data_IF_267569925569
#
_entry.id   IF_267569925569
#
_cell.length_a   1.000
_cell.length_b   1.000
_cell.length_c   1.000
_cell.angle_alpha   90.00
_cell.angle_beta   90.00
_cell.angle_gamma   90.00
#
_symmetry.space_group_name_H-M   'P 1'
#
loop_
_entity.id
_entity.type
_entity.pdbx_description
1 polymer ?
#
# COMPACT_ATOMS: atom_id res chain seq x y z
N UNK A 1 7.76 2.02 -20.14
CA UNK A 1 7.65 2.04 -21.28
C UNK A 1 7.49 0.76 -21.95
N UNK A 2 8.31 -0.30 -21.52
CA UNK A 2 8.36 -1.75 -22.08
C UNK A 2 6.81 -2.22 -21.73
N UNK A 3 6.47 -2.00 -20.51
CA UNK A 3 5.28 -3.03 -20.17
C UNK A 3 4.02 -2.47 -20.54
N UNK A 4 4.22 -0.93 -20.99
CA UNK A 4 2.62 -0.69 -21.72
C UNK A 4 2.14 -0.90 -23.33
N UNK A 5 3.65 -1.09 -23.96
CA UNK A 5 3.66 -1.70 -25.51
C UNK A 5 3.47 -3.21 -25.45
N UNK A 6 3.91 -4.03 -24.16
CA UNK A 6 3.76 -5.23 -23.85
C UNK A 6 2.38 -5.71 -24.04
N UNK A 7 1.94 -4.55 -23.03
CA UNK A 7 0.10 -4.91 -22.64
C UNK A 7 -0.17 -4.24 -23.95
N UNK A 8 -0.32 -3.32 -24.79
CA UNK A 8 -1.40 -3.19 -26.53
C UNK A 8 -0.91 -4.37 -26.97
N UNK A 9 0.11 -5.12 -27.42
CA UNK A 9 0.20 -6.24 -27.89
C UNK A 9 -0.19 -7.44 -27.40
N UNK A 10 -0.11 -7.72 -25.90
CA UNK A 10 -1.02 -8.51 -25.71
C UNK A 10 -2.75 -8.91 -25.86
N UNK A 11 -3.06 -7.66 -25.38
CA UNK A 11 -4.52 -7.57 -26.10
C UNK A 11 -5.04 -6.80 -27.20
N UNK A 12 -4.41 -7.00 -28.17
CA UNK A 12 -4.51 -6.50 -29.39
C UNK A 12 -4.17 -8.02 -30.10
N UNK A 13 -3.44 -8.64 -29.21
CA UNK A 13 -3.23 -10.15 -30.54
C UNK A 13 -4.28 -11.69 -29.92
N UNK A 14 -5.52 -11.39 -29.29
CA UNK A 14 -6.17 -12.20 -28.83
C UNK A 14 -7.52 -12.14 -29.95
N UNK A 15 -7.82 -11.24 -30.53
CA UNK A 15 -9.17 -10.09 -30.94
C UNK A 15 -8.82 -9.93 -32.40
N UNK A 16 -7.48 -9.63 -32.97
CA UNK A 16 -7.49 -9.41 -34.70
C UNK A 16 -6.26 -9.92 -35.21
N UNK A 17 -7.05 -11.32 -35.37
CA UNK A 17 -6.32 -11.82 -36.78
C UNK A 17 -7.36 -11.05 -38.11
N UNK A 18 -6.90 -10.03 -38.46
CA UNK A 18 -6.79 -8.93 -39.49
C UNK A 18 -6.97 -9.83 -40.95
N UNK A 19 -7.97 -10.27 -40.72
CA UNK A 19 -8.49 -10.43 -42.90
C UNK A 19 -8.60 -8.64 -43.07
N UNK A 20 -8.12 -8.27 -43.83
CA UNK A 20 -8.29 -7.10 -44.50
C UNK A 20 -9.17 -6.41 -45.25
N UNK A 21 -9.76 -5.27 -44.16
CA UNK A 21 -10.70 -4.50 -44.86
C UNK A 21 -10.79 -2.88 -43.77
N UNK A 22 -11.08 -1.93 -44.40
CA UNK A 22 -11.25 -1.10 -43.82
C UNK A 22 -12.32 -0.92 -42.68
N UNK A 23 -11.90 -1.27 -41.33
CA UNK A 23 -12.89 -1.18 -39.92
C UNK A 23 -12.11 0.17 -39.22
N UNK A 24 -12.98 1.13 -39.07
CA UNK A 24 -12.83 2.05 -38.59
C UNK A 24 -13.20 1.43 -37.06
N UNK A 25 -11.63 0.86 -36.40
CA UNK A 25 -11.86 0.24 -35.05
C UNK A 25 -12.79 1.39 -34.19
N UNK A 26 -13.70 0.86 -33.78
CA UNK A 26 -14.85 1.65 -33.16
C UNK A 26 -14.13 1.95 -31.68
N UNK A 27 -13.70 3.29 -32.27
CA UNK A 27 -12.71 3.86 -31.12
C UNK A 27 -13.58 4.34 -29.99
N UNK A 28 -14.72 4.78 -30.10
CA UNK A 28 -15.81 4.77 -28.86
C UNK A 28 -15.72 3.44 -27.96
N UNK A 29 -15.68 2.39 -28.46
CA UNK A 29 -15.88 1.16 -27.61
C UNK A 29 -14.47 0.84 -27.24
N UNK A 30 -13.24 1.12 -27.63
CA UNK A 30 -11.90 1.35 -27.26
C UNK A 30 -11.42 2.32 -25.92
N UNK A 31 -12.17 3.09 -26.37
CA UNK A 31 -12.25 4.77 -25.37
C UNK A 31 -12.96 4.06 -23.92
N UNK A 32 -14.33 3.45 -24.24
CA UNK A 32 -14.47 2.72 -23.28
C UNK A 32 -14.21 1.97 -22.49
N UNK A 33 -13.49 0.88 -22.77
CA UNK A 33 -13.02 0.16 -22.02
C UNK A 33 -11.69 0.52 -21.13
N UNK A 34 -10.64 1.70 -21.79
CA UNK A 34 -9.75 1.82 -21.04
C UNK A 34 -10.64 2.69 -19.72
N UNK A 35 -11.35 3.65 -20.03
CA UNK A 35 -11.92 4.42 -19.03
C UNK A 35 -12.75 3.56 -17.56
N UNK A 36 -13.46 2.51 -18.45
CA UNK A 36 -13.71 1.69 -17.09
C UNK A 36 -12.44 0.91 -16.62
N UNK A 37 -11.37 0.58 -17.44
CA UNK A 37 -10.41 -0.13 -16.60
C UNK A 37 -9.42 0.85 -16.07
N UNK A 38 -9.56 2.24 -15.84
CA UNK A 38 -9.52 3.29 -15.14
C UNK A 38 -9.55 3.67 -14.34
N UNK A 39 -11.10 3.50 -13.98
CA UNK A 39 -12.02 3.77 -12.56
C UNK A 39 -11.71 2.15 -11.58
N UNK A 40 -11.51 1.10 -12.08
CA UNK A 40 -11.09 0.30 -11.69
C UNK A 40 -10.00 0.23 -11.41
N UNK A 41 -8.74 0.60 -11.78
CA UNK A 41 -7.58 0.66 -11.29
C UNK A 41 -7.66 1.65 -9.90
N UNK A 42 -8.28 2.70 -10.10
CA UNK A 42 -8.35 4.05 -8.98
C UNK A 42 -9.05 3.30 -7.64
N UNK A 43 -9.76 2.86 -8.04
CA UNK A 43 -11.01 1.95 -6.92
C UNK A 43 -10.09 0.70 -6.13
N UNK A 44 -8.85 0.06 -6.51
CA UNK A 44 -8.13 -0.94 -6.68
C UNK A 44 -7.30 -0.37 -5.75
N UNK A 45 -6.33 0.67 -5.95
CA UNK A 45 -5.47 2.11 -5.25
C UNK A 45 -6.05 2.10 -4.06
N UNK A 46 -7.45 2.25 -3.96
CA UNK A 46 -7.98 2.88 -2.95
C UNK A 46 -8.32 2.15 -1.66
N UNK A 47 -8.50 0.83 -2.35
CA UNK A 47 -8.98 -0.60 -1.37
C UNK A 47 -7.26 -1.34 -1.18
N UNK A 48 -6.50 -0.64 -1.67
CA UNK A 48 -5.71 -1.71 -0.95
C UNK A 48 -4.88 -0.51 0.26
N UNK A 49 -4.52 0.49 -0.33
CA UNK A 49 -4.71 1.64 0.67
C UNK A 49 -5.16 1.77 2.31
N UNK A 50 -6.24 1.47 2.31
CA UNK A 50 -7.43 1.44 2.85
C UNK A 50 -6.91 -0.17 4.02
N UNK A 51 -6.37 -1.37 3.26
CA UNK A 51 -6.22 -2.27 3.53
C UNK A 51 -4.58 -2.14 4.20
N UNK A 52 -3.61 -1.91 3.85
CA UNK A 52 -2.65 -1.50 3.84
C UNK A 52 -2.24 -0.78 6.00
N UNK A 53 -3.35 0.36 5.81
CA UNK A 53 -3.75 1.68 6.66
C UNK A 53 -4.13 0.59 7.56
N UNK A 54 -5.35 -0.57 7.62
CA UNK A 54 -5.74 -0.98 8.55
C UNK A 54 -4.85 -2.04 9.36
N UNK A 55 -4.09 -2.76 8.49
CA UNK A 55 -3.34 -3.96 8.84
C UNK A 55 -1.49 -3.27 9.13
N UNK A 56 -1.66 -1.62 9.56
CA UNK A 56 -0.51 -1.13 9.79
C UNK A 56 -1.09 -0.49 11.71
N UNK A 57 -2.45 -0.75 11.69
CA UNK A 57 -3.12 -0.39 12.60
C UNK A 57 -2.91 -1.77 14.11
N UNK A 58 -3.27 -2.47 13.03
CA UNK A 58 -3.09 -4.06 13.70
C UNK A 58 -1.73 -4.22 14.17
N UNK A 59 -0.81 -3.91 13.03
CA UNK A 59 0.47 -4.16 13.72
C UNK A 59 0.67 -3.28 15.00
N UNK A 60 0.81 -2.54 14.94
CA UNK A 60 1.09 -1.44 16.36
C UNK A 60 -0.25 -1.88 17.44
N UNK A 61 -1.11 -2.89 17.35
CA UNK A 61 -1.34 -3.74 18.51
C UNK A 61 -0.40 -4.84 18.98
N UNK A 62 -0.05 -5.47 17.67
CA UNK A 62 1.06 -6.66 17.83
C UNK A 62 1.84 -5.63 18.68
N UNK A 63 2.46 -4.62 18.48
CA UNK A 63 3.65 -4.20 19.09
C UNK A 63 3.51 -4.04 20.86
N UNK A 64 2.19 -3.06 20.91
CA UNK A 64 1.21 -3.26 22.26
C UNK A 64 1.58 -4.80 23.15
N UNK A 65 1.09 -5.55 22.33
CA UNK A 65 1.30 -6.87 23.04
C UNK A 65 2.71 -7.46 23.46
N UNK A 66 3.25 -7.26 22.73
CA UNK A 66 4.73 -7.79 22.42
C UNK A 66 5.49 -6.74 23.75
N UNK A 67 5.12 -5.59 23.68
CA UNK A 67 6.01 -4.55 24.33
C UNK A 67 5.46 -5.00 25.99
N UNK A 68 3.86 -5.28 26.28
CA UNK A 68 3.47 -5.96 27.61
C UNK A 68 4.08 -7.26 28.02
N UNK A 69 4.34 -8.42 27.16
CA UNK A 69 4.75 -9.41 26.80
C UNK A 69 6.48 -9.45 27.65
N UNK A 70 7.08 -8.31 26.91
CA UNK A 70 8.19 -8.51 27.15
C UNK A 70 8.94 -7.60 28.53
N UNK A 71 7.71 -6.84 29.47
CA UNK A 71 7.22 -6.28 30.25
C UNK A 71 7.26 -7.44 31.66
N UNK A 72 6.55 -8.24 31.17
CA UNK A 72 6.53 -9.40 31.98
C UNK A 72 7.55 -10.64 31.85
N UNK A 73 8.02 -10.84 30.77
CA UNK A 73 8.89 -11.52 30.96
C UNK A 73 9.83 -11.53 31.77
N UNK A 74 10.97 -9.61 30.98
CA UNK A 74 11.78 -9.68 32.69
C UNK A 74 11.48 -9.18 33.52
N UNK A 75 10.12 -8.68 34.11
CA UNK A 75 9.95 -8.57 35.75
C UNK A 75 9.81 -9.40 36.42
N UNK A 76 9.21 -11.05 35.72
CA UNK A 76 8.36 -12.22 36.22
C UNK A 76 9.98 -13.20 35.92
N UNK A 77 10.54 -13.07 35.10
CA UNK A 77 11.32 -14.21 34.53
C UNK A 77 13.02 -13.67 35.29
N UNK A 78 13.36 -12.25 35.64
CA UNK A 78 14.95 -11.79 36.42
C UNK A 78 14.96 -12.55 37.44
N UNK A 79 13.84 -12.87 38.39
CA UNK A 79 13.91 -13.54 39.54
C UNK A 79 14.98 -15.31 39.53
N UNK A 80 14.63 -15.76 38.43
CA UNK A 80 15.25 -17.31 37.91
C UNK A 80 16.39 -17.22 37.26
N UNK A 81 16.62 -16.26 36.35
CA UNK A 81 18.38 -16.23 36.27
C UNK A 81 18.68 -15.20 37.01
N UNK A 82 20.16 -15.69 37.02
CA UNK A 82 21.24 -15.06 37.40
C UNK A 82 21.56 -14.27 36.32
N UNK A 83 20.91 -13.21 36.13
CA UNK A 83 21.28 -11.66 35.50
C UNK A 83 22.00 -10.77 35.94
N UNK A 84 23.41 -11.40 35.87
CA UNK A 84 24.24 -10.28 36.32
C UNK A 84 25.05 -9.59 35.01
N UNK A 85 23.67 -9.59 33.95
CA UNK A 85 24.16 -8.85 32.76
C UNK A 85 24.44 -7.59 33.09
N UNK A 86 24.97 -6.79 32.44
CA UNK A 86 24.49 -5.09 31.92
C UNK A 86 23.13 -5.12 31.65
N UNK A 87 22.64 -4.13 32.88
CA UNK A 87 21.18 -3.57 32.35
C UNK A 87 20.58 -3.09 31.56
N UNK A 88 21.67 -2.38 29.98
CA UNK A 88 21.51 -2.04 29.19
C UNK A 88 20.88 -3.03 28.17
N UNK A 89 21.43 -4.51 27.67
CA UNK A 89 20.94 -5.27 27.12
C UNK A 89 19.43 -5.95 26.65
N UNK A 90 18.93 -5.19 27.69
CA UNK A 90 17.44 -5.88 28.08
C UNK A 90 16.47 -4.70 27.45
N UNK A 91 17.03 -3.46 27.22
CA UNK A 91 16.20 -2.11 26.61
C UNK A 91 16.69 -2.50 25.33
N UNK A 92 17.49 -3.37 24.49
CA UNK A 92 16.88 -2.97 22.89
C UNK A 92 15.88 -3.87 21.88
N UNK A 93 15.35 -4.95 22.88
CA UNK A 93 14.03 -5.43 22.28
C UNK A 93 13.30 -4.15 22.19
N UNK A 94 12.97 -3.55 23.15
CA UNK A 94 12.20 -1.96 23.47
C UNK A 94 12.48 -1.07 22.50
N UNK A 95 14.10 -0.63 22.00
CA UNK A 95 14.03 0.12 21.38
C UNK A 95 13.57 -0.37 19.82
N UNK A 96 13.30 -1.60 19.34
CA UNK A 96 13.45 -2.13 18.16
C UNK A 96 11.83 -2.29 17.86
N UNK A 97 11.43 -2.53 18.55
CA UNK A 97 9.21 -2.19 18.76
C UNK A 97 9.33 -0.46 18.73
N UNK A 98 10.12 0.17 19.67
CA UNK A 98 9.99 1.51 19.42
C UNK A 98 10.40 1.47 17.75
N UNK A 99 11.17 1.72 17.22
CA UNK A 99 11.33 1.93 16.23
C UNK A 99 10.24 1.64 14.88
N UNK A 100 9.91 0.60 15.15
CA UNK A 100 8.95 -0.43 14.16
C UNK A 100 7.58 0.57 14.27
N UNK A 101 7.56 0.41 15.10
CA UNK A 101 6.13 1.33 15.92
C UNK A 101 5.69 2.66 15.14
N UNK A 102 7.20 3.56 15.27
CA UNK A 102 7.10 5.06 14.89
C UNK A 102 7.41 4.47 12.93
N UNK A 103 7.55 3.51 12.66
CA UNK A 103 7.45 3.28 11.21
C UNK A 103 5.96 2.68 10.77
N UNK A 104 5.22 2.47 11.60
CA UNK A 104 4.20 2.26 11.20
C UNK A 104 3.07 3.54 11.07
N UNK A 105 3.26 4.19 12.35
CA UNK A 105 2.39 5.17 12.39
C UNK A 105 3.06 5.93 11.12
N UNK A 106 3.84 5.98 10.54
CA UNK A 106 4.47 7.13 9.90
C UNK A 106 3.77 6.49 8.63
N UNK A 107 3.70 4.95 8.25
CA UNK A 107 3.15 4.59 7.21
C UNK A 107 2.12 4.90 7.16
N UNK A 108 0.91 4.86 8.21
CA UNK A 108 -0.74 5.51 9.01
C UNK A 108 -0.53 6.59 7.88
N UNK A 109 -0.27 7.41 8.34
CA UNK A 109 -0.42 8.74 8.03
C UNK A 109 0.25 9.15 6.58
N UNK A 110 0.71 8.46 6.17
CA UNK A 110 1.65 8.68 4.90
C UNK A 110 0.25 8.14 3.48
N UNK A 111 -0.60 6.99 4.20
CA UNK A 111 -1.48 6.54 3.35
C UNK A 111 -2.70 6.83 3.38
N UNK A 112 -2.34 7.76 4.86
CA UNK A 112 -3.91 8.61 4.92
C UNK A 112 -3.57 9.90 3.88
N UNK A 113 -3.19 10.31 3.28
CA UNK A 113 -2.76 11.05 2.28
C UNK A 113 -2.78 10.74 0.85
N UNK A 114 -3.64 9.65 0.62
CA UNK A 114 -4.34 9.49 -1.10
C UNK A 114 -4.88 9.98 -1.62
N UNK A 115 -4.91 10.42 -2.71
CA UNK A 115 -5.84 11.32 -3.69
C UNK A 115 -7.36 10.63 -3.70
N UNK A 116 -8.24 11.02 -3.03
CA UNK A 116 -9.66 10.96 -3.11
C UNK A 116 -9.74 11.96 -4.25
N UNK A 117 -10.26 11.06 -5.30
CA UNK A 117 -11.22 11.55 -6.21
C UNK A 117 -12.31 12.62 -6.03
N UNK A 118 -12.48 13.55 -7.11
CA UNK A 118 -14.03 14.22 -7.23
C UNK A 118 -15.18 13.90 -6.50
N UNK A 119 -15.10 14.08 -5.24
CA UNK A 119 -16.69 13.27 -4.35
C UNK A 119 -17.59 14.38 -4.42
N UNK A 120 -17.40 15.79 -5.30
CA UNK A 120 -18.99 16.52 -5.92
C UNK A 120 -19.02 16.10 -6.57
N UNK A 121 -20.49 15.92 -6.96
CA UNK A 121 -21.08 15.46 -8.06
C UNK A 121 -20.86 16.73 -9.14
N UNK A 122 -21.39 17.71 -8.85
CA UNK A 122 -20.33 19.30 -9.55
C UNK A 122 -19.59 19.29 -10.36
N UNK A 123 -18.65 19.21 -10.05
CA UNK A 123 -17.29 18.98 -11.19
C UNK A 123 -17.60 18.01 -12.24
N UNK A 124 -17.94 16.83 -11.66
CA UNK A 124 -18.53 15.72 -12.69
C UNK A 124 -19.20 16.21 -13.61
N UNK A 125 -20.11 17.00 -13.42
CA UNK A 125 -21.41 17.34 -13.71
C UNK A 125 -21.32 18.47 -14.77
N UNK A 126 -20.28 19.37 -14.24
CA UNK A 126 -19.52 20.70 -15.24
C UNK A 126 -19.11 20.07 -16.31
N UNK A 127 -17.50 19.25 -15.98
CA UNK A 127 -16.69 18.74 -17.44
C UNK A 127 -18.04 17.61 -18.08
N UNK A 128 -18.66 16.66 -17.75
CA UNK A 128 -19.38 16.17 -18.74
C UNK A 128 -20.39 17.21 -19.32
N UNK A 129 -21.13 18.12 -18.89
CA UNK A 129 -22.34 19.05 -19.55
C UNK A 129 -21.30 19.96 -19.96
N UNK A 130 -19.85 20.33 -20.62
CA UNK A 130 -19.18 21.41 -21.25
C UNK A 130 -18.37 20.02 -22.49
N UNK A 131 -18.39 18.44 -22.21
CA UNK A 131 -17.69 18.04 -23.22
C UNK A 131 -18.44 17.22 -24.03
N UNK A 132 -18.01 17.18 -24.76
CA UNK A 132 -18.63 15.45 -25.78
C UNK A 132 -18.74 14.21 -25.11
N UNK A 133 -19.61 13.18 -25.46
CA UNK A 133 -19.67 12.08 -24.20
C UNK A 133 -17.94 11.35 -24.79
N UNK A 134 -17.62 11.18 -25.85
CA UNK A 134 -16.14 10.87 -25.89
C UNK A 134 -15.04 11.38 -25.46
N UNK A 135 -14.92 12.77 -25.66
CA UNK A 135 -13.87 13.67 -25.18
C UNK A 135 -13.78 14.04 -23.49
N UNK A 136 -15.24 13.93 -23.08
CA UNK A 136 -15.55 13.39 -21.66
C UNK A 136 -14.90 12.73 -20.88
N UNK A 137 -15.00 10.91 -21.70
CA UNK A 137 -14.39 9.79 -21.60
C UNK A 137 -13.02 9.63 -21.13
N UNK A 138 -12.33 10.27 -22.34
CA UNK A 138 -10.64 10.72 -22.69
C UNK A 138 -9.81 11.38 -21.49
N UNK A 139 -11.00 12.82 -21.49
CA UNK A 139 -10.16 13.50 -20.52
C UNK A 139 -10.05 12.79 -18.84
N UNK A 140 -11.27 12.46 -18.55
CA UNK A 140 -11.90 11.37 -17.41
C UNK A 140 -10.84 10.15 -17.27
N UNK A 141 -10.24 9.68 -18.41
CA UNK A 141 -9.24 8.28 -18.29
C UNK A 141 -8.14 8.76 -17.66
N UNK A 142 -7.87 9.76 -18.37
CA UNK A 142 -6.44 10.06 -18.32
C UNK A 142 -6.34 10.64 -16.49
N UNK A 143 -7.72 11.25 -16.09
CA UNK A 143 -7.38 11.99 -14.86
C UNK A 143 -7.37 10.45 -13.68
N UNK A 144 -8.32 9.78 -14.29
CA UNK A 144 -8.37 8.30 -13.25
C UNK A 144 -6.97 7.50 -13.00
N UNK A 145 -6.23 7.24 -14.28
CA UNK A 145 -4.87 7.17 -14.33
C UNK A 145 -4.10 7.76 -13.50
N UNK A 146 -3.94 9.19 -13.37
CA UNK A 146 -3.22 9.78 -12.85
C UNK A 146 -3.06 9.76 -11.25
N UNK A 147 -4.63 9.76 -10.88
CA UNK A 147 -4.47 9.66 -9.55
C UNK A 147 -4.40 8.23 -9.21
N UNK A 148 -4.47 6.74 -10.11
CA UNK A 148 -4.25 5.81 -9.95
C UNK A 148 -2.79 5.80 -9.28
N UNK A 149 -1.93 6.11 -10.50
CA UNK A 149 -0.33 5.41 -10.84
C UNK A 149 -0.30 6.70 -8.70
N UNK A 150 -0.43 7.97 -9.08
CA UNK A 150 -0.11 8.85 -7.53
C UNK A 150 -0.24 8.12 -6.35
N UNK A 151 -1.71 7.27 -6.64
CA UNK A 151 -2.02 6.57 -5.09
C UNK A 151 -1.40 5.14 -5.03
N UNK A 152 -0.72 4.35 -6.22
CA UNK A 152 -0.02 3.37 -6.24
C UNK A 152 1.35 3.77 -5.59
N UNK A 153 2.10 5.05 -6.49
CA UNK A 153 3.38 5.40 -5.37
C UNK A 153 3.20 5.95 -3.80
N UNK A 154 2.22 5.83 -3.57
CA UNK A 154 2.25 6.16 -2.13
C UNK A 154 1.57 4.98 -1.54
N UNK A 155 1.04 3.93 -1.92
CA UNK A 155 1.09 2.78 -1.64
C UNK A 155 2.54 1.72 -2.01
N UNK A 156 3.23 1.58 -2.83
CA UNK A 156 4.77 1.73 -2.92
C UNK A 156 5.64 1.70 -1.49
N UNK A 157 5.42 3.11 -1.39
CA UNK A 157 6.29 3.77 -0.51
C UNK A 157 5.66 3.36 0.55
N UNK A 158 4.32 3.12 1.41
CA UNK A 158 3.76 2.31 2.33
C UNK A 158 4.08 0.80 2.34
N UNK A 159 3.97 0.05 1.53
CA UNK A 159 4.70 -1.00 1.72
C UNK A 159 5.87 -1.39 1.72
N UNK A 160 6.80 -0.88 1.33
CA UNK A 160 8.65 -0.75 1.63
C UNK A 160 8.79 -0.22 3.23
N UNK A 161 8.11 0.38 4.01
CA UNK A 161 7.84 1.06 5.21
C UNK A 161 7.22 -0.07 5.57
N UNK A 162 6.14 -0.72 5.52
CA UNK A 162 5.31 -1.78 6.24
C UNK A 162 6.52 -3.28 6.51
N UNK A 163 7.16 -3.74 5.90
CA UNK A 163 8.27 -4.65 5.20
C UNK A 163 9.62 -4.33 6.38
N UNK A 164 10.18 -3.16 6.08
CA UNK A 164 10.93 -2.82 6.75
C UNK A 164 10.75 -3.03 8.44
N UNK A 165 9.27 -2.09 9.22
CA UNK A 165 8.49 -2.11 10.32
C UNK A 165 8.77 -3.71 10.97
N UNK A 166 8.30 -4.72 9.89
CA UNK A 166 8.09 -5.85 10.17
C UNK A 166 9.62 -6.68 10.34
N UNK A 167 10.43 -6.58 9.99
CA UNK A 167 11.74 -6.77 10.20
C UNK A 167 12.12 -6.47 11.38
N UNK A 168 11.87 -4.93 12.14
CA UNK A 168 12.57 -4.98 13.01
C UNK A 168 11.68 -5.41 14.30
N UNK A 169 10.59 -5.46 13.83
CA UNK A 169 9.71 -6.10 14.97
C UNK A 169 9.97 -8.22 15.05
N UNK A 170 10.55 -8.37 14.20
CA UNK A 170 11.28 -10.07 13.87
C UNK A 170 12.74 -9.93 14.73
N UNK A 171 13.26 -8.76 14.65
CA UNK A 171 14.29 -8.49 14.88
C UNK A 171 14.68 -8.77 16.59
N UNK A 172 13.69 -7.81 17.22
CA UNK A 172 13.20 -7.38 18.36
C UNK A 172 12.67 -9.04 19.18
N UNK A 173 11.83 -9.76 18.52
CA UNK A 173 11.48 -10.98 19.07
C UNK A 173 12.59 -12.00 18.54
N UNK A 174 13.52 -11.85 17.77
CA UNK A 174 15.12 -12.92 17.91
C UNK A 174 15.83 -12.02 18.83
N UNK A 175 15.87 -10.73 19.75
CA UNK A 175 16.81 -10.33 20.70
C UNK A 175 16.48 -10.41 21.82
N UNK A 176 15.15 -10.56 21.97
CA UNK A 176 14.65 -11.46 23.34
C UNK A 176 15.01 -12.78 23.82
N UNK A 177 15.14 -13.65 22.59
CA UNK A 177 15.12 -15.11 22.49
C UNK A 177 16.47 -15.50 23.00
N UNK A 178 17.56 -14.78 22.25
CA UNK A 178 19.01 -14.21 22.82
C UNK A 178 19.10 -13.73 23.85
N UNK A 179 18.17 -13.16 24.62
CA UNK A 179 18.84 -12.79 26.10
C UNK A 179 18.51 -13.81 26.77
N UNK A 180 17.09 -14.38 26.41
CA UNK A 180 17.19 -16.25 27.18
C UNK A 180 17.50 -17.09 26.84
N UNK A 181 18.44 -17.57 25.65
CA UNK A 181 19.60 -18.28 25.43
C UNK A 181 20.97 -18.01 25.99
N UNK A 182 20.90 -17.18 25.83
CA UNK A 182 22.87 -16.71 26.56
C UNK A 182 22.63 -16.04 28.03
N UNK A 183 21.43 -16.19 28.81
CA UNK A 183 21.81 -15.54 30.16
C UNK A 183 21.01 -16.65 31.15
#
# INVERSE_FOLDING_TARGET
MSDFEEFLNQNNSEELSVDGENSEIDDSKFWNQLYRQAISNFERALEEAQTLRAESIEMLKIILLLGSFYVAIFQFGSNQFSMTTEPTWIFLPFISLLVSAIIFIHGYFTLSSITFGPNSQHPRKAIRDEFDASEYQKVMMIVYFEWADDNFDLIRKGQKRFTIALGGLFASLGMVAVVFLYL
#
